data_IF_681615487571
#
_entry.id   IF_681615487571
#
_cell.length_a   1.000
_cell.length_b   1.000
_cell.length_c   1.000
_cell.angle_alpha   90.00
_cell.angle_beta   90.00
_cell.angle_gamma   90.00
#
_symmetry.space_group_name_H-M   'P 1'
#
loop_
_entity.id
_entity.type
_entity.pdbx_description
1 polymer ?
#
# COMPACT_ATOMS: atom_id res chain seq x y z
N UNK A 1 9.48 -55.14 23.94
CA UNK A 1 7.66 -54.04 22.67
C UNK A 1 7.77 -52.89 22.39
N UNK A 2 7.95 -52.61 21.13
CA UNK A 2 8.03 -51.10 20.52
C UNK A 2 6.86 -50.78 20.64
N UNK A 3 6.71 -49.28 21.25
CA UNK A 3 5.80 -48.56 20.97
C UNK A 3 6.18 -47.09 20.37
N UNK A 4 6.44 -46.96 19.22
CA UNK A 4 6.78 -45.48 18.70
C UNK A 4 5.32 -44.59 18.46
N UNK A 5 5.70 -43.60 19.71
CA UNK A 5 4.47 -42.70 19.08
C UNK A 5 5.06 -42.02 18.38
N UNK A 6 3.95 -42.16 16.44
CA UNK A 6 4.21 -40.98 16.06
C UNK A 6 3.25 -39.96 16.20
N UNK A 7 4.27 -39.01 16.73
CA UNK A 7 3.34 -37.81 17.21
C UNK A 7 3.08 -37.02 15.48
N UNK A 8 1.51 -37.04 15.01
CA UNK A 8 0.88 -36.27 14.29
C UNK A 8 1.30 -35.14 14.31
N UNK A 9 2.61 -34.42 12.86
CA UNK A 9 2.53 -33.16 12.91
C UNK A 9 1.37 -32.93 11.98
N UNK A 10 0.46 -32.18 12.33
CA UNK A 10 -0.80 -31.59 12.07
C UNK A 10 -0.28 -30.61 11.00
N UNK A 11 0.67 -30.86 9.92
CA UNK A 11 0.86 -30.01 8.66
C UNK A 11 -0.56 -28.74 8.28
N UNK A 12 -0.38 -27.58 8.79
CA UNK A 12 -1.40 -26.59 8.62
C UNK A 12 -1.38 -27.11 6.52
N UNK A 13 -2.60 -26.85 6.30
CA UNK A 13 -2.98 -26.89 4.92
C UNK A 13 -2.71 -25.96 4.68
N UNK A 14 -1.71 -25.83 3.21
CA UNK A 14 -1.22 -24.49 2.27
C UNK A 14 -2.68 -23.95 1.55
N UNK A 15 -2.57 -22.90 1.76
CA UNK A 15 -3.51 -21.90 1.49
C UNK A 15 -3.54 -21.09 -0.20
N UNK A 16 -3.92 -21.80 -1.00
CA UNK A 16 -3.74 -20.46 -2.43
C UNK A 16 -4.53 -19.16 -2.44
N UNK A 17 -4.18 -18.46 -2.07
CA UNK A 17 -4.48 -16.95 -1.96
C UNK A 17 -4.04 -15.68 -3.58
N UNK A 18 -5.03 -15.49 -4.05
CA UNK A 18 -4.36 -14.05 -4.91
C UNK A 18 -4.12 -13.09 -4.40
N UNK A 19 -2.78 -12.40 -4.76
CA UNK A 19 -2.13 -11.46 -3.67
C UNK A 19 -1.81 -10.19 -4.41
N UNK A 20 -2.43 -9.08 -4.09
CA UNK A 20 -2.23 -7.79 -4.53
C UNK A 20 -0.78 -7.55 -3.58
N UNK A 21 0.18 -8.02 -4.72
CA UNK A 21 1.76 -7.25 -4.20
C UNK A 21 1.71 -6.02 -3.98
N UNK A 22 1.43 -4.98 -4.12
CA UNK A 22 1.45 -3.63 -4.44
C UNK A 22 0.75 -2.96 -2.92
N UNK A 23 -0.38 -3.74 -2.73
CA UNK A 23 -0.68 -3.18 -1.52
C UNK A 23 -0.58 -4.25 -0.39
N UNK A 24 0.04 -5.49 -0.38
CA UNK A 24 0.98 -5.99 0.58
C UNK A 24 2.45 -5.28 0.89
N UNK A 25 2.94 -5.23 0.27
CA UNK A 25 4.42 -4.11 0.19
C UNK A 25 3.74 -3.10 0.86
N UNK A 26 2.81 -2.31 0.67
CA UNK A 26 2.62 -0.84 1.38
C UNK A 26 2.38 -0.88 2.63
N UNK A 27 1.64 -1.90 2.99
CA UNK A 27 1.41 -2.65 4.64
C UNK A 27 2.30 -2.57 5.22
N UNK A 28 3.83 -3.41 4.92
CA UNK A 28 4.91 -4.25 4.90
C UNK A 28 5.70 -2.82 5.89
N UNK A 29 5.67 -1.62 4.91
CA UNK A 29 5.92 -0.62 4.81
C UNK A 29 5.97 0.38 5.96
N UNK A 30 4.34 0.53 6.09
CA UNK A 30 4.01 1.42 6.97
C UNK A 30 4.05 1.36 8.56
N UNK A 31 4.85 1.62 9.55
CA UNK A 31 4.75 1.81 10.89
C UNK A 31 4.36 2.78 11.64
N UNK A 32 3.72 3.50 10.98
CA UNK A 32 2.32 4.30 11.62
C UNK A 32 1.85 3.85 12.86
N UNK A 33 1.71 4.06 13.95
CA UNK A 33 0.79 3.39 15.21
C UNK A 33 -0.31 3.32 15.31
N UNK A 34 -1.04 4.65 14.75
CA UNK A 34 -2.43 4.23 14.78
C UNK A 34 -2.94 3.45 13.06
N UNK A 35 -2.03 3.09 12.33
CA UNK A 35 -2.48 2.34 11.06
C UNK A 35 -2.13 0.91 11.40
N UNK A 36 -3.09 0.25 11.07
CA UNK A 36 -3.37 -0.97 11.57
C UNK A 36 -3.94 -2.06 9.98
N UNK A 37 -3.24 -3.14 9.59
CA UNK A 37 -3.23 -3.57 7.87
C UNK A 37 -3.65 -4.86 8.26
N UNK A 38 -4.69 -5.53 7.59
CA UNK A 38 -5.06 -6.69 7.57
C UNK A 38 -4.88 -7.14 5.83
N UNK A 39 -4.45 -8.20 5.85
CA UNK A 39 -4.73 -9.65 4.73
C UNK A 39 -5.85 -10.24 4.84
N UNK A 40 -6.98 -10.19 3.72
CA UNK A 40 -7.73 -10.65 3.55
C UNK A 40 -7.96 -12.09 3.08
N UNK A 41 -8.10 -13.48 3.56
CA UNK A 41 -7.78 -14.74 2.98
C UNK A 41 -8.35 -15.26 1.90
N UNK A 42 -9.60 -14.52 1.46
CA UNK A 42 -10.39 -15.25 0.51
C UNK A 42 -10.04 -14.34 -0.75
N UNK A 43 -9.76 -13.07 -0.86
CA UNK A 43 -9.70 -12.10 -2.04
C UNK A 43 -8.48 -11.63 -2.08
N UNK A 44 -7.20 -11.52 -1.16
CA UNK A 44 -6.16 -11.19 -1.75
C UNK A 44 -6.04 -9.79 -1.20
N UNK A 45 -6.93 -9.10 -0.61
CA UNK A 45 -7.05 -7.55 -0.75
C UNK A 45 -6.62 -6.93 0.66
N UNK A 46 -5.74 -6.03 0.86
CA UNK A 46 -5.44 -5.65 2.01
C UNK A 46 -6.03 -4.68 2.61
N UNK A 47 -6.70 -4.61 3.73
CA UNK A 47 -7.67 -3.38 4.27
C UNK A 47 -6.74 -2.66 5.52
N UNK A 48 -6.84 -1.12 4.84
CA UNK A 48 -6.36 -0.17 6.23
C UNK A 48 -7.05 0.15 6.88
N UNK A 49 -6.85 0.43 8.14
CA UNK A 49 -8.00 0.98 9.38
C UNK A 49 -6.91 1.93 10.05
N UNK A 50 -7.25 2.93 10.30
CA UNK A 50 -6.60 3.87 10.84
C UNK A 50 -7.71 4.55 12.04
N UNK A 51 -6.94 4.55 13.19
CA UNK A 51 -7.81 5.04 14.42
C UNK A 51 -7.83 6.38 14.54
N UNK A 52 -8.98 6.81 15.17
CA UNK A 52 -9.74 7.72 15.58
C UNK A 52 -10.39 8.22 13.65
N UNK A 53 -10.59 7.88 12.69
CA UNK A 53 -11.37 8.06 11.22
C UNK A 53 -12.01 6.44 11.62
N UNK A 54 -12.08 5.34 11.34
CA UNK A 54 -12.69 4.51 11.81
C UNK A 54 -13.24 3.99 13.32
N UNK A 55 -14.58 3.35 13.15
CA UNK A 55 -15.48 3.68 14.34
C UNK A 55 -14.60 2.61 15.28
N UNK A 56 -14.76 2.85 16.18
CA UNK A 56 -13.74 1.61 17.35
C UNK A 56 -13.85 0.54 17.28
N UNK A 57 -15.39 0.24 17.00
CA UNK A 57 -15.67 -1.35 16.78
C UNK A 57 -15.78 -2.21 15.69
N UNK A 58 -15.56 -1.15 14.52
CA UNK A 58 -14.68 -2.13 12.74
C UNK A 58 -13.16 -2.40 13.42
N UNK A 59 -12.44 -2.30 14.46
CA UNK A 59 -10.98 -2.69 14.26
C UNK A 59 -11.70 -3.88 15.48
N UNK A 60 -12.23 -4.15 16.28
CA UNK A 60 -12.82 -5.35 16.98
C UNK A 60 -13.12 -6.15 16.19
N UNK A 61 -14.02 -5.53 15.37
CA UNK A 61 -14.84 -6.76 14.07
C UNK A 61 -13.81 -7.50 13.25
N UNK A 62 -13.03 -6.53 12.87
CA UNK A 62 -12.07 -7.36 11.46
C UNK A 62 -11.18 -7.83 12.34
N UNK A 63 -10.32 -7.93 13.64
CA UNK A 63 -9.61 -8.29 14.39
C UNK A 63 -10.33 -10.00 15.02
N UNK A 64 -11.50 -9.97 14.95
CA UNK A 64 -12.54 -11.29 15.21
C UNK A 64 -12.49 -11.99 14.04
N UNK A 65 -12.45 -11.35 13.07
CA UNK A 65 -13.08 -12.37 12.00
C UNK A 65 -11.52 -13.07 10.88
N UNK A 66 -11.80 -14.36 11.46
CA UNK A 66 -11.09 -15.64 10.67
C UNK A 66 -10.44 -15.18 9.39
N UNK A 67 -11.45 -14.48 8.31
CA UNK A 67 -11.25 -14.44 7.41
C UNK A 67 -10.05 -13.09 6.87
N UNK A 68 -9.57 -12.64 7.78
CA UNK A 68 -8.46 -11.71 7.99
C UNK A 68 -6.96 -11.48 9.18
N UNK A 69 -6.07 -11.75 8.45
CA UNK A 69 -4.98 -11.82 8.79
C UNK A 69 -3.80 -10.58 9.09
N UNK A 70 -3.64 -10.55 9.93
CA UNK A 70 -3.01 -8.93 10.91
C UNK A 70 -1.35 -8.97 9.90
N UNK A 71 -1.34 -8.06 9.19
CA UNK A 71 0.00 -8.14 8.85
C UNK A 71 0.80 -7.02 9.93
N UNK A 72 2.14 -7.44 10.58
CA UNK A 72 2.95 -7.23 11.18
C UNK A 72 4.04 -6.10 10.01
N UNK A 73 4.10 -5.27 10.18
CA UNK A 73 4.79 -4.21 9.16
C UNK A 73 6.85 -4.68 9.73
N UNK A 74 7.56 -4.50 8.65
CA UNK A 74 9.04 -4.37 8.85
C UNK A 74 8.90 -3.47 9.29
N UNK A 75 9.90 -3.70 10.64
CA UNK A 75 10.39 -2.51 11.98
C UNK A 75 10.94 -1.70 11.49
N UNK A 76 10.88 -0.49 12.09
CA UNK A 76 11.51 0.63 11.55
C UNK A 76 12.97 0.46 12.00
N UNK A 77 13.72 0.00 12.73
CA UNK A 77 14.96 -0.97 12.68
C UNK A 77 15.43 -1.28 11.69
N UNK A 78 14.95 -1.94 11.35
CA UNK A 78 15.02 -2.76 10.08
C UNK A 78 15.45 -2.21 8.84
N UNK A 79 13.95 -1.30 8.87
CA UNK A 79 13.99 -0.37 7.40
C UNK A 79 15.21 0.68 7.38
N UNK A 80 15.43 1.28 8.86
CA UNK A 80 16.80 2.21 8.81
C UNK A 80 17.99 1.33 8.69
N UNK A 81 18.19 0.05 8.96
CA UNK A 81 19.29 -0.67 8.31
C UNK A 81 19.64 -0.75 6.92
N UNK A 82 18.54 -1.12 6.09
CA UNK A 82 18.52 -0.66 4.80
C UNK A 82 19.29 0.72 4.32
N UNK A 83 18.42 1.54 4.58
CA UNK A 83 19.36 2.99 4.09
C UNK A 83 20.60 3.10 4.64
N UNK A 84 21.06 2.26 6.11
CA UNK A 84 22.47 1.87 6.50
C UNK A 84 23.12 1.93 5.22
N UNK A 85 22.89 0.32 4.53
CA UNK A 85 22.95 -0.35 4.02
C UNK A 85 23.71 -0.33 2.64
N UNK A 86 22.32 0.82 2.32
CA UNK A 86 22.34 1.52 0.84
C UNK A 86 23.21 2.57 0.51
N UNK A 87 23.18 3.10 1.81
CA UNK A 87 24.21 4.64 1.43
C UNK A 87 25.81 4.39 0.77
N UNK A 88 26.84 3.61 1.30
CA UNK A 88 27.84 2.10 0.78
C UNK A 88 28.07 2.85 -0.88
N UNK A 89 26.59 1.63 -1.70
CA UNK A 89 26.48 1.41 -2.60
C UNK A 89 26.00 2.65 -4.18
N UNK A 90 26.11 3.96 -3.33
CA UNK A 90 25.77 5.16 -3.80
C UNK A 90 27.18 5.58 -4.59
N UNK A 91 27.18 5.58 -5.85
CA UNK A 91 28.20 5.97 -6.96
C UNK A 91 29.11 7.27 -6.68
N UNK A 92 27.81 8.39 -6.72
CA UNK A 92 28.10 9.94 -6.08
C UNK A 92 28.33 9.91 -4.97
N UNK A 93 29.65 10.39 -4.86
CA UNK A 93 30.05 11.13 -3.48
C UNK A 93 29.78 11.72 -2.91
N UNK A 94 28.92 12.78 -3.39
CA UNK A 94 28.44 14.07 -2.77
C UNK A 94 27.02 13.85 -2.18
N UNK A 95 26.56 12.78 -3.16
CA UNK A 95 25.16 12.34 -2.38
C UNK A 95 24.78 10.97 -1.43
N UNK A 96 26.21 10.37 -1.73
CA UNK A 96 26.54 9.55 -0.66
C UNK A 96 26.65 9.77 0.78
N UNK A 97 27.48 11.21 0.73
CA UNK A 97 27.52 12.09 1.92
C UNK A 97 26.57 12.69 1.86
N UNK A 98 26.06 13.58 1.44
CA UNK A 98 24.57 13.92 2.08
C UNK A 98 23.56 13.04 2.80
N UNK A 99 23.49 11.67 1.89
CA UNK A 99 22.60 10.78 2.67
C UNK A 99 23.30 9.98 4.19
N UNK A 100 24.80 9.87 4.34
CA UNK A 100 25.20 9.51 5.50
C UNK A 100 24.52 10.67 6.29
N UNK A 101 24.79 11.42 6.33
CA UNK A 101 23.90 12.89 7.03
C UNK A 101 22.68 12.58 7.32
N UNK A 102 22.00 12.47 6.32
CA UNK A 102 20.40 12.48 6.29
C UNK A 102 19.85 11.56 7.28
N UNK A 103 20.37 10.19 7.52
CA UNK A 103 20.13 9.44 8.69
C UNK A 103 20.21 9.40 9.86
N UNK A 104 21.21 10.60 10.16
CA UNK A 104 21.51 10.56 11.68
C UNK A 104 20.49 11.54 12.54
N UNK A 105 19.88 11.28 13.78
CA UNK A 105 18.80 10.98 14.93
C UNK A 105 17.38 11.09 14.24
N UNK A 106 16.63 12.08 15.08
CA UNK A 106 14.97 11.97 14.67
C UNK A 106 14.65 12.68 13.19
N UNK A 107 14.39 12.00 12.63
CA UNK A 107 13.33 12.42 11.47
C UNK A 107 14.54 11.54 10.30
N UNK A 108 15.52 10.92 10.52
CA UNK A 108 16.33 10.45 9.44
C UNK A 108 15.35 9.62 8.25
N UNK A 109 13.96 9.11 8.08
CA UNK A 109 13.41 8.78 6.89
C UNK A 109 13.05 9.62 6.16
N UNK A 110 12.31 11.06 6.70
CA UNK A 110 11.97 11.94 6.20
C UNK A 110 13.13 12.58 5.46
N UNK A 111 14.03 13.04 5.86
CA UNK A 111 15.52 13.57 5.61
C UNK A 111 16.12 12.86 4.37
N UNK A 112 16.19 11.58 4.76
CA UNK A 112 16.75 10.96 3.25
C UNK A 112 15.79 10.21 1.98
N UNK A 113 14.56 10.59 2.48
CA UNK A 113 13.63 10.95 0.98
C UNK A 113 13.99 11.95 0.70
N UNK A 114 13.88 12.98 1.69
CA UNK A 114 13.84 14.29 1.13
C UNK A 114 15.30 14.79 -0.24
N UNK A 115 16.63 14.22 0.45
CA UNK A 115 17.77 13.91 -0.21
C UNK A 115 17.48 13.48 -1.81
N UNK A 116 16.71 13.03 -1.60
CA UNK A 116 16.58 11.59 -2.60
C UNK A 116 15.68 12.17 -3.68
N UNK A 117 14.70 13.45 -3.40
CA UNK A 117 13.84 13.82 -4.25
C UNK A 117 14.37 14.85 -5.37
N UNK A 118 15.98 15.12 -5.11
CA UNK A 118 16.31 15.79 -5.91
C UNK A 118 17.67 15.16 -6.71
N UNK A 119 17.26 13.29 -6.48
CA UNK A 119 18.23 12.40 -7.42
C UNK A 119 17.53 11.54 -7.99
N UNK A 120 16.73 11.58 -8.86
CA UNK A 120 15.32 10.45 -9.61
C UNK A 120 15.90 9.29 -9.66
N UNK A 121 16.99 9.68 -10.45
CA UNK A 121 18.02 7.48 -11.11
C UNK A 121 18.08 7.12 -9.88
N UNK A 122 18.57 7.66 -8.84
CA UNK A 122 19.21 7.28 -7.43
C UNK A 122 17.85 7.17 -6.14
N UNK A 123 16.81 7.72 -6.66
CA UNK A 123 15.48 7.41 -6.03
C UNK A 123 14.80 6.22 -6.13
N UNK A 124 15.28 6.02 -7.34
CA UNK A 124 14.42 4.65 -8.43
C UNK A 124 15.62 3.13 -7.78
N UNK A 125 16.94 3.64 -8.06
CA UNK A 125 17.87 2.80 -7.55
C UNK A 125 17.20 1.98 -5.82
N UNK A 126 16.68 3.12 -5.13
CA UNK A 126 16.63 3.13 -3.76
C UNK A 126 15.26 2.27 -3.77
N UNK A 127 14.35 2.60 -4.08
CA UNK A 127 13.30 2.01 -4.55
C UNK A 127 13.41 0.64 -4.92
N UNK A 128 13.85 0.59 -6.08
CA UNK A 128 14.12 -1.09 -6.40
C UNK A 128 15.06 -2.02 -5.07
N UNK A 129 15.73 -1.15 -4.95
CA UNK A 129 16.76 -2.05 -3.40
C UNK A 129 15.93 -2.24 -2.57
N UNK A 130 14.92 -1.86 -1.94
CA UNK A 130 14.19 -1.44 -0.92
C UNK A 130 13.27 -2.68 -1.40
N UNK A 131 12.40 -2.34 -2.19
CA UNK A 131 10.83 -3.50 -2.85
C UNK A 131 11.56 -4.83 -2.61
N UNK A 132 12.49 -5.14 -3.10
CA UNK A 132 13.59 -7.17 -3.02
C UNK A 132 13.60 -6.87 -1.64
N UNK A 133 14.27 -6.04 -0.78
CA UNK A 133 13.98 -6.55 0.63
C UNK A 133 12.37 -6.92 1.46
N UNK A 134 12.31 -6.15 0.92
CA UNK A 134 10.60 -6.35 1.25
C UNK A 134 10.13 -7.66 0.62
N UNK A 135 9.98 -7.80 -0.77
CA UNK A 135 9.21 -9.38 -1.68
C UNK A 135 10.18 -10.65 -0.56
N UNK A 136 11.72 -10.49 0.10
CA UNK A 136 11.92 -10.98 0.70
C UNK A 136 10.59 -11.51 2.12
N UNK A 137 11.05 -10.33 3.29
CA UNK A 137 10.16 -10.67 3.82
C UNK A 137 8.56 -11.35 3.78
N UNK A 138 8.20 -10.25 2.80
CA UNK A 138 6.85 -10.63 2.56
C UNK A 138 6.23 -12.33 1.99
N UNK A 139 7.31 -12.89 1.11
CA UNK A 139 7.35 -14.36 0.47
C UNK A 139 7.88 -15.06 2.31
N UNK A 140 8.89 -15.35 3.55
CA UNK A 140 8.96 -15.71 4.30
C UNK A 140 7.37 -15.39 5.24
N UNK A 141 6.70 -14.11 5.67
CA UNK A 141 5.84 -14.17 6.17
C UNK A 141 4.51 -14.81 5.55
N UNK A 142 4.58 -14.97 4.35
CA UNK A 142 3.51 -15.79 3.84
C UNK A 142 3.06 -17.23 3.86
N UNK A 143 4.65 -17.70 3.62
CA UNK A 143 5.13 -19.06 3.96
C UNK A 143 4.81 -19.65 5.51
N UNK A 144 5.47 -18.30 6.61
CA UNK A 144 5.08 -19.19 7.96
C UNK A 144 3.70 -19.04 8.20
N UNK A 145 3.37 -18.24 7.44
CA UNK A 145 1.06 -18.29 7.55
C UNK A 145 0.38 -19.73 6.61
N UNK A 146 1.19 -20.63 6.04
CA UNK A 146 0.75 -21.29 5.08
C UNK A 146 0.00 -20.95 4.04
N UNK A 147 0.73 -19.38 3.73
CA UNK A 147 0.18 -19.13 2.42
C UNK A 147 0.86 -19.40 1.28
N UNK A 148 -0.03 -19.63 0.02
CA UNK A 148 0.72 -19.70 -1.20
C UNK A 148 0.31 -18.31 -2.14
N UNK A 149 0.91 -17.42 -2.61
CA UNK A 149 0.70 -16.56 -3.17
C UNK A 149 0.26 -17.07 -4.64
N UNK A 150 -0.66 -17.00 -5.21
CA UNK A 150 -1.10 -16.76 -6.77
C UNK A 150 -1.53 -15.87 -7.37
N UNK A 151 -1.34 -15.61 -9.01
CA UNK A 151 -1.86 -14.62 -9.81
C UNK A 151 -2.76 -14.26 -9.30
N UNK A 152 -3.03 -12.56 -9.21
CA UNK A 152 -4.37 -12.52 -9.09
C UNK A 152 -5.00 -12.48 -10.70
N UNK A 153 -6.17 -13.25 -10.68
CA UNK A 153 -7.15 -13.40 -12.00
C UNK A 153 -7.51 -11.68 -12.65
N UNK A 154 -6.58 -11.45 -13.74
CA UNK A 154 -6.77 -10.45 -14.19
C UNK A 154 -8.27 -10.35 -14.70
N UNK A 155 -9.41 -9.28 -14.66
CA UNK A 155 -10.81 -9.87 -15.30
C UNK A 155 -10.50 -8.77 -16.92
N UNK A 156 -10.14 -9.56 -17.81
CA UNK A 156 -10.61 -9.30 -18.77
C UNK A 156 -11.76 -9.42 -19.24
N UNK A 157 -12.30 -7.94 -19.40
CA UNK A 157 -14.03 -7.87 -19.89
C UNK A 157 -13.81 -8.77 -21.32
N UNK A 158 -14.83 -9.64 -21.44
CA UNK A 158 -14.60 -10.03 -22.44
C UNK A 158 -15.47 -9.41 -23.50
N UNK A 159 -14.46 -8.89 -24.20
CA UNK A 159 -14.92 -7.37 -25.08
C UNK A 159 -15.62 -8.99 -26.50
N UNK A 160 -16.85 -9.12 -26.34
CA UNK A 160 -17.64 -9.68 -27.15
C UNK A 160 -17.58 -9.76 -28.67
N UNK A 161 -16.56 -10.90 -28.98
CA UNK A 161 -16.22 -10.83 -30.19
C UNK A 161 -17.59 -10.25 -31.43
N UNK A 162 -17.08 -9.46 -31.87
CA UNK A 162 -17.92 -8.22 -33.00
C UNK A 162 -17.63 -9.46 -34.31
N UNK A 163 -18.78 -10.42 -34.16
CA UNK A 163 -19.22 -10.88 -35.64
C UNK A 163 -18.89 -10.61 -36.48
N UNK A 164 -17.79 -11.73 -36.74
CA UNK A 164 -16.58 -11.46 -38.12
C UNK A 164 -17.73 -11.58 -39.47
N UNK A 165 -18.00 -10.63 -39.80
CA UNK A 165 -18.86 -10.40 -41.65
C UNK A 165 -17.56 -11.01 -42.58
N UNK A 166 -17.86 -11.64 -43.23
CA UNK A 166 -16.43 -12.32 -43.65
C UNK A 166 -16.51 -11.70 -45.02
N UNK A 167 -15.07 -11.98 -45.42
CA UNK A 167 -14.46 -11.28 -46.47
C UNK A 167 -14.99 -10.65 -47.96
N UNK A 168 -14.67 -9.55 -48.12
CA UNK A 168 -14.49 -9.75 -49.77
C UNK A 168 -12.94 -8.46 -49.84
N UNK A 169 -12.30 -9.19 -50.68
CA UNK A 169 -11.18 -8.39 -50.99
C UNK A 169 -10.93 -7.35 -51.97
N UNK A 170 -9.79 -6.57 -52.72
CA UNK A 170 -8.78 -5.91 -52.13
C UNK A 170 -8.35 -4.91 -52.44
N UNK A 171 -7.21 -4.36 -52.22
CA UNK A 171 -6.52 -2.91 -52.68
C UNK A 171 -6.56 -1.91 -53.04
N UNK A 172 -6.08 -0.76 -51.90
CA UNK A 172 -5.77 0.22 -52.87
C UNK A 172 -4.57 0.90 -51.76
N UNK A 173 -3.71 1.58 -52.17
CA UNK A 173 -2.56 1.79 -51.13
C UNK A 173 -2.76 3.37 -51.14
N UNK A 174 -2.42 4.15 -49.58
CA UNK A 174 -3.02 5.43 -49.76
C UNK A 174 -1.95 6.65 -49.69
N UNK A 175 -2.65 7.74 -49.96
CA UNK A 175 -1.67 9.07 -50.36
C UNK A 175 -1.34 9.38 -48.61
N UNK A 176 -0.28 10.44 -48.28
CA UNK A 176 -0.04 10.85 -47.17
C UNK A 176 -0.82 11.84 -46.28
N UNK A 177 -1.59 11.66 -45.35
CA UNK A 177 -2.44 12.13 -44.45
C UNK A 177 -2.01 12.72 -43.33
N UNK A 178 -1.51 14.34 -43.04
CA UNK A 178 -0.98 14.91 -42.15
C UNK A 178 -1.54 14.29 -40.82
N UNK A 179 -0.81 13.71 -40.03
CA UNK A 179 -1.02 13.39 -38.30
C UNK A 179 -1.36 14.67 -37.47
N UNK A 180 -2.68 15.62 -37.71
CA UNK A 180 -2.98 16.40 -36.72
C UNK A 180 -2.92 15.41 -35.45
N UNK A 181 -2.00 15.23 -34.75
CA UNK A 181 -2.01 14.72 -33.34
C UNK A 181 -3.46 15.46 -32.15
N UNK A 182 -4.77 14.88 -32.17
CA UNK A 182 -5.89 15.13 -31.15
C UNK A 182 -4.77 14.40 -29.98
N UNK A 183 -5.09 15.30 -28.75
CA UNK A 183 -4.96 14.69 -27.44
C UNK A 183 -5.94 13.57 -27.14
N UNK A 184 -5.86 12.23 -26.79
CA UNK A 184 -6.28 11.54 -26.04
C UNK A 184 -7.15 11.72 -25.05
N UNK A 185 -8.58 12.42 -25.04
CA UNK A 185 -9.47 13.17 -24.98
C UNK A 185 -10.02 11.50 -23.69
N UNK A 186 -10.03 11.61 -22.53
CA UNK A 186 -10.36 10.85 -21.70
C UNK A 186 -11.57 10.48 -22.43
N UNK A 187 -12.22 9.49 -21.98
CA UNK A 187 -14.11 9.36 -21.47
C UNK A 187 -14.66 10.16 -21.25
N UNK A 188 -15.36 11.29 -21.38
CA UNK A 188 -16.48 12.12 -21.09
C UNK A 188 -17.11 11.47 -20.05
N UNK A 189 -17.18 11.94 -18.83
CA UNK A 189 -18.05 11.74 -17.77
C UNK A 189 -19.44 11.35 -17.93
N UNK A 190 -20.05 11.37 -19.11
CA UNK A 190 -21.09 11.52 -19.58
C UNK A 190 -21.56 10.29 -20.22
N UNK A 191 -20.42 10.03 -21.25
CA UNK A 191 -20.15 8.39 -21.98
C UNK A 191 -20.14 7.57 -20.63
N UNK A 192 -19.42 7.55 -19.74
CA UNK A 192 -19.23 6.70 -18.57
C UNK A 192 -20.67 6.48 -17.81
N UNK A 193 -21.52 7.40 -17.60
CA UNK A 193 -22.45 7.33 -16.73
C UNK A 193 -23.49 6.92 -17.31
N UNK A 194 -23.62 7.20 -19.29
CA UNK A 194 -24.41 6.09 -20.16
C UNK A 194 -24.49 5.04 -19.99
N UNK A 195 -22.46 4.78 -20.33
CA UNK A 195 -22.28 3.13 -20.15
C UNK A 195 -22.88 2.00 -18.74
N UNK A 196 -22.60 3.24 -17.53
CA UNK A 196 -23.10 2.40 -16.53
C UNK A 196 -24.44 2.47 -16.08
N UNK A 197 -25.48 2.81 -17.29
CA UNK A 197 -26.54 2.89 -17.28
C UNK A 197 -26.83 1.75 -17.92
N UNK A 198 -26.47 1.43 -18.90
CA UNK A 198 -26.75 0.45 -19.93
C UNK A 198 -26.45 -1.13 -19.51
N UNK A 199 -25.52 -0.86 -18.48
CA UNK A 199 -24.82 -1.97 -18.12
C UNK A 199 -25.84 -2.21 -16.77
N UNK A 200 -26.46 -1.76 -15.84
CA UNK A 200 -27.56 -1.62 -14.85
C UNK A 200 -28.37 -2.39 -15.63
N UNK A 201 -29.03 -1.67 -16.51
CA UNK A 201 -30.26 -2.49 -17.36
C UNK A 201 -30.28 -3.65 -17.78
N UNK A 202 -29.26 -4.20 -17.84
CA UNK A 202 -28.82 -5.67 -18.49
C UNK A 202 -28.70 -6.25 -17.34
N UNK A 203 -28.75 -6.32 -16.16
CA UNK A 203 -28.06 -6.71 -15.20
C UNK A 203 -29.04 -7.29 -14.32
N UNK A 204 -29.13 -8.96 -13.38
CA UNK A 204 -30.05 -9.18 -13.28
C UNK A 204 -30.28 -8.56 -11.44
N UNK A 205 -31.51 -8.55 -10.56
CA UNK A 205 -31.51 -8.44 -9.20
C UNK A 205 -30.54 -8.67 -8.28
N UNK A 206 -30.21 -10.12 -8.18
CA UNK A 206 -28.88 -10.50 -7.59
C UNK A 206 -27.20 -9.59 -7.82
N UNK A 207 -27.07 -9.49 -9.00
CA UNK A 207 -25.92 -8.64 -9.66
C UNK A 207 -25.85 -7.21 -9.44
N UNK A 208 -27.50 -6.38 -9.31
CA UNK A 208 -27.90 -5.48 -9.15
C UNK A 208 -27.28 -5.20 -7.67
N UNK A 209 -27.69 -6.00 -7.05
CA UNK A 209 -27.63 -5.47 -5.62
C UNK A 209 -26.01 -5.91 -5.24
N UNK A 210 -25.37 -6.46 -5.59
CA UNK A 210 -23.84 -6.70 -5.81
C UNK A 210 -23.41 -5.16 -6.57
N UNK A 211 -24.01 -4.86 -7.36
CA UNK A 211 -23.78 -3.58 -8.35
C UNK A 211 -23.84 -2.38 -7.09
N UNK A 212 -24.70 -2.51 -6.25
CA UNK A 212 -24.95 -1.77 -5.77
C UNK A 212 -23.92 -1.49 -4.67
N UNK A 213 -23.71 -2.55 -4.02
CA UNK A 213 -22.98 -2.85 -2.29
C UNK A 213 -21.40 -1.88 -2.80
N UNK A 214 -21.14 -2.26 -4.05
CA UNK A 214 -19.86 -2.13 -4.77
C UNK A 214 -19.73 -0.62 -5.24
N UNK A 215 -20.74 -0.02 -5.88
CA UNK A 215 -20.45 1.69 -5.69
C UNK A 215 -20.71 2.33 -4.47
N UNK A 216 -21.86 1.89 -3.28
CA UNK A 216 -21.69 2.18 -2.07
C UNK A 216 -19.94 1.80 -1.49
N UNK A 217 -19.06 1.04 -1.63
CA UNK A 217 -18.00 0.94 -1.34
C UNK A 217 -17.16 1.82 -2.30
N UNK A 218 -16.75 2.15 -3.40
CA UNK A 218 -16.53 3.10 -3.98
C UNK A 218 -16.59 4.49 -3.20
N UNK A 219 -18.08 4.96 -3.23
CA UNK A 219 -18.46 6.10 -2.57
C UNK A 219 -17.76 5.94 -1.12
N UNK A 220 -17.91 5.31 -0.25
CA UNK A 220 -16.81 5.16 0.81
C UNK A 220 -15.91 5.49 0.80
N UNK A 221 -15.21 4.55 0.00
CA UNK A 221 -13.49 4.51 -0.39
C UNK A 221 -13.36 6.40 -1.37
N UNK A 222 -13.83 6.38 -1.68
CA UNK A 222 -13.31 7.79 -2.51
C UNK A 222 -13.96 9.09 -0.73
N UNK A 223 -15.00 8.60 -0.40
CA UNK A 223 -15.03 9.98 1.29
C UNK A 223 -13.32 9.65 1.66
N UNK A 224 -12.97 8.35 2.11
CA UNK A 224 -11.38 7.94 2.65
C UNK A 224 -10.75 8.79 1.96
N UNK A 225 -10.35 8.61 0.39
CA UNK A 225 -9.38 9.01 -0.41
C UNK A 225 -9.47 10.74 -0.56
N UNK A 226 -10.27 11.35 -0.71
CA UNK A 226 -10.74 12.88 -0.45
C UNK A 226 -9.74 13.27 0.88
N UNK A 227 -10.13 12.40 2.03
CA UNK A 227 -9.22 13.10 3.14
C UNK A 227 -7.83 12.83 3.14
N UNK A 228 -7.30 11.31 2.32
CA UNK A 228 -6.01 11.72 2.24
C UNK A 228 -5.51 12.31 1.37
N UNK A 229 -5.65 12.89 0.30
CA UNK A 229 -5.15 13.94 -0.38
C UNK A 229 -5.34 15.41 -0.08
N UNK A 230 -6.30 15.73 0.96
CA UNK A 230 -5.95 16.50 1.88
C UNK A 230 -5.13 16.89 2.92
N UNK A 231 -4.24 15.59 3.24
CA UNK A 231 -2.94 15.77 3.98
C UNK A 231 -1.94 15.49 3.48
N UNK A 232 -1.77 15.13 1.66
CA UNK A 232 -0.75 15.45 1.16
C UNK A 232 -0.34 16.82 0.46
N UNK A 233 -1.81 17.97 0.82
CA UNK A 233 -1.55 19.08 0.18
C UNK A 233 -2.13 19.99 1.18
N UNK A 234 -1.68 20.36 2.66
CA UNK A 234 -1.51 21.50 3.17
C UNK A 234 -0.39 22.16 3.50
N UNK A 235 -0.42 23.47 3.53
CA UNK A 235 0.72 24.52 3.45
C UNK A 235 1.27 24.35 5.03
N UNK A 236 3.03 24.49 5.46
CA UNK A 236 3.02 24.71 6.70
C UNK A 236 2.64 25.66 7.37
N UNK A 237 2.03 25.43 8.65
CA UNK A 237 1.44 26.06 9.71
C UNK A 237 2.68 25.91 10.65
N UNK A 238 3.37 27.91 10.59
CA UNK A 238 3.99 27.68 11.75
C UNK A 238 3.94 27.69 13.29
N UNK A 239 4.37 26.88 14.14
CA UNK A 239 3.98 27.09 15.04
C UNK A 239 5.41 27.94 16.12
N UNK A 240 5.50 29.47 15.93
CA UNK A 240 6.07 29.77 17.06
C UNK A 240 5.28 29.37 18.69
N UNK A 241 6.64 29.54 19.45
CA UNK A 241 5.93 29.45 20.72
C UNK A 241 5.40 28.39 21.31
N UNK A 242 6.05 28.23 22.85
CA UNK A 242 6.47 27.97 23.72
C UNK A 242 6.98 26.85 24.30
N UNK A 243 8.39 27.00 24.72
CA UNK A 243 9.17 26.29 26.01
C UNK A 243 8.64 26.03 27.08
N UNK A 244 9.05 24.93 28.28
CA UNK A 244 8.85 24.79 28.87
C UNK A 244 10.13 25.27 29.62
N UNK A 245 10.34 26.56 30.66
CA UNK A 245 11.47 27.35 31.06
C UNK A 245 11.57 26.09 32.07
N UNK A 246 13.00 26.25 32.67
CA UNK A 246 13.78 25.43 34.25
C UNK A 246 13.41 26.33 35.22
N UNK A 247 12.96 25.68 35.82
CA UNK A 247 13.58 25.87 37.18
C UNK A 247 14.22 24.74 38.32
N UNK A 248 15.26 25.67 38.22
CA UNK A 248 15.96 24.83 39.48
C UNK A 248 15.70 25.77 40.57
N UNK A 249 15.46 24.83 41.73
CA UNK A 249 15.46 25.81 43.00
C UNK A 249 16.49 24.67 43.92
N UNK A 250 17.58 24.91 43.71
CA UNK A 250 18.37 25.04 46.06
C UNK A 250 17.76 23.79 46.46
N UNK A 251 19.14 22.65 46.95
CA UNK A 251 19.62 22.61 48.70
C UNK A 251 19.02 23.33 49.75
N UNK A 252 18.59 22.76 50.21
CA UNK A 252 18.65 22.84 51.91
C UNK A 252 18.91 22.21 52.94
N UNK A 253 19.81 21.59 53.03
CA UNK A 253 20.24 20.74 54.40
C UNK A 253 19.62 21.59 55.90
N UNK A 254 18.62 20.88 56.72
CA UNK A 254 19.14 20.97 57.96
C UNK A 254 18.50 19.64 58.64
N UNK A 255 19.97 19.37 59.48
CA UNK A 255 20.67 18.64 61.01
C UNK A 255 19.08 19.05 62.20
N UNK A 256 19.31 17.98 62.85
CA UNK A 256 19.30 17.16 64.03
C UNK A 256 17.70 17.77 65.11
N UNK A 257 17.55 17.12 66.09
CA UNK A 257 16.83 17.33 67.17
C UNK A 257 15.75 17.38 67.47
N UNK A 258 14.91 16.03 68.03
CA UNK A 258 14.49 15.89 69.50
C UNK A 258 13.71 14.46 69.65
#
# INVERSE_FOLDING_TARGET
>A
MSTTENASAGGTAVRDIPIDWEALEDAFENNAPEVHSYLHLGTGDVLRVVDGVADPQMHARIAADANYLRIDPVSSREQYRWMERYIPMVEDMELQAKLSQAIDGKGAFRRFKDVLMSYGPERERWFAFRSERLRIFMEAWLSAHALNPVPRPLWVPEVPARPETPAAAPAVEPPPREEVREPRRGKSVESLRKNLRDIAEALGPRDLDTLTAFAEFLKTRRAARSFASHYAEAPAATDEEAGPASQEIASESRSDTA
#
